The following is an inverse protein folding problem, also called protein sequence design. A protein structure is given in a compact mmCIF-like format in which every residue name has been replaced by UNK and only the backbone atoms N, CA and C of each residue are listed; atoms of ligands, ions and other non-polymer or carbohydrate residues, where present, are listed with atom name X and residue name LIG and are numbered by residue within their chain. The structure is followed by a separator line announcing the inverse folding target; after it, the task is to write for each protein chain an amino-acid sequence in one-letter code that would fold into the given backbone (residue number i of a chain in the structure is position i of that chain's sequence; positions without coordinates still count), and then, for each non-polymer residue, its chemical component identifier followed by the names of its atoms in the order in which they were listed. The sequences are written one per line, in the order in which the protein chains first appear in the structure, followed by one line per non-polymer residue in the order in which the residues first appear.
data_IF_377887933083
#
_entry.id   IF_377887933083
#
_cell.length_a   1.000
_cell.length_b   1.000
_cell.length_c   1.000
_cell.angle_alpha   90.00
_cell.angle_beta   90.00
_cell.angle_gamma   90.00
#
_symmetry.space_group_name_H-M   'P 1'
#
loop_
_entity.id
_entity.type
_entity.pdbx_description
1 polymer ?
#
# COMPACT_ATOMS: atom_id res chain seq x y z
N UNK A 1 18.79 -16.12 -9.65
CA UNK A 1 17.73 -15.88 -9.54
C UNK A 1 17.43 -14.86 -9.63
N UNK A 2 15.99 -14.19 -10.69
CA UNK A 2 15.24 -13.32 -10.92
C UNK A 2 14.10 -12.51 -9.86
N UNK A 3 14.42 -11.48 -9.26
CA UNK A 3 13.59 -10.80 -8.30
C UNK A 3 13.03 -9.81 -8.30
N UNK A 4 11.84 -9.50 -8.20
CA UNK A 4 10.82 -8.33 -8.44
C UNK A 4 10.95 -7.68 -7.12
N UNK A 5 10.99 -7.00 -6.84
CA UNK A 5 10.96 -5.41 -5.82
C UNK A 5 10.35 -4.42 -6.35
N UNK A 6 9.86 -3.43 -5.07
CA UNK A 6 8.83 -2.67 -5.35
C UNK A 6 10.07 -1.68 -4.80
N UNK A 7 10.94 -0.65 -5.42
CA UNK A 7 11.59 0.54 -5.28
C UNK A 7 11.19 1.48 -5.92
N UNK A 8 9.67 1.80 -5.44
CA UNK A 8 9.31 3.07 -6.38
C UNK A 8 9.17 3.81 -5.20
N UNK A 9 10.50 4.80 -4.83
CA UNK A 9 10.47 5.17 -3.47
C UNK A 9 10.33 7.17 -4.17
N UNK A 10 9.77 7.70 -3.32
CA UNK A 10 10.43 8.91 -3.77
C UNK A 10 11.77 9.51 -3.74
N UNK A 11 11.97 10.40 -4.79
CA UNK A 11 13.17 10.97 -4.68
C UNK A 11 13.42 12.48 -4.12
N UNK A 12 14.15 13.36 -4.09
CA UNK A 12 14.08 14.62 -3.66
C UNK A 12 14.21 15.01 -5.09
N UNK A 13 14.40 16.73 -5.37
CA UNK A 13 15.15 17.31 -6.66
C UNK A 13 16.95 17.22 -7.23
N UNK A 14 16.85 16.60 -6.16
CA UNK A 14 18.38 16.15 -6.32
C UNK A 14 18.90 14.83 -6.82
N UNK A 15 17.89 14.03 -6.55
CA UNK A 15 17.65 12.65 -6.66
C UNK A 15 18.36 11.46 -5.96
N UNK A 16 17.94 12.12 -4.42
CA UNK A 16 18.53 11.42 -3.27
C UNK A 16 16.86 10.49 -2.94
N UNK A 17 16.93 9.22 -2.28
CA UNK A 17 15.76 8.51 -1.96
C UNK A 17 15.41 9.26 -0.30
N UNK A 18 14.28 9.66 -0.88
CA UNK A 18 13.50 10.65 0.63
C UNK A 18 13.10 9.56 1.47
N UNK A 19 12.67 8.59 1.21
CA UNK A 19 11.82 7.63 2.17
C UNK A 19 12.37 6.02 1.29
N UNK A 20 13.16 5.16 2.45
CA UNK A 20 14.05 3.91 1.84
C UNK A 20 13.28 2.77 2.12
N UNK A 21 11.99 3.08 3.09
CA UNK A 21 10.95 2.06 3.40
C UNK A 21 10.76 0.71 2.71
N UNK A 22 10.67 1.45 1.33
CA UNK A 22 9.99 0.03 0.33
C UNK A 22 11.31 -0.84 -0.10
N UNK A 23 12.96 -0.30 0.37
CA UNK A 23 13.87 -0.69 0.22
C UNK A 23 14.69 -1.80 1.23
N UNK A 24 14.27 -1.16 2.55
CA UNK A 24 14.88 -1.45 3.75
C UNK A 24 14.12 -2.73 3.85
N UNK A 25 12.57 -2.48 3.42
CA UNK A 25 11.56 -3.74 3.87
C UNK A 25 12.13 -4.90 3.19
N UNK A 26 12.78 -5.15 1.92
CA UNK A 26 13.36 -6.32 1.20
C UNK A 26 14.77 -6.75 1.75
N UNK A 27 14.97 -5.98 2.32
CA UNK A 27 16.80 -6.25 3.37
C UNK A 27 16.73 -7.84 3.56
N UNK A 28 15.20 -8.15 4.83
CA UNK A 28 15.70 -9.50 5.37
C UNK A 28 15.34 -10.77 4.32
N UNK A 29 14.76 -10.52 2.91
CA UNK A 29 14.69 -11.62 1.66
C UNK A 29 16.04 -11.27 0.46
N UNK A 30 16.92 -10.44 0.84
CA UNK A 30 17.83 -9.89 -0.39
C UNK A 30 19.17 -10.88 1.12
N UNK A 31 19.26 -10.42 2.16
CA UNK A 31 19.97 -10.99 3.06
C UNK A 31 20.13 -12.55 2.86
N UNK A 32 18.87 -13.30 3.30
CA UNK A 32 18.50 -14.83 3.17
C UNK A 32 18.99 -15.32 2.01
N UNK A 33 18.64 -14.51 0.56
CA UNK A 33 19.33 -15.16 -0.38
C UNK A 33 21.03 -14.88 -0.50
N UNK A 34 21.48 -13.94 0.05
CA UNK A 34 22.54 -14.28 -0.02
C UNK A 34 23.67 -14.89 0.60
N UNK A 35 23.16 -15.03 2.13
CA UNK A 35 23.96 -16.26 2.87
C UNK A 35 23.40 -17.43 1.92
N UNK A 36 22.54 -17.82 1.58
CA UNK A 36 21.89 -19.16 0.79
C UNK A 36 22.98 -19.36 -0.28
N UNK A 37 24.22 -18.15 -0.97
CA UNK A 37 24.87 -18.12 -2.31
C UNK A 37 24.13 -17.73 -3.38
N UNK A 38 22.90 -17.52 -3.51
CA UNK A 38 22.03 -16.76 -4.58
C UNK A 38 22.66 -16.13 -5.45
N UNK A 39 22.85 -15.87 -6.75
CA UNK A 39 23.43 -14.82 -7.68
C UNK A 39 21.42 -14.07 -8.01
N UNK A 40 21.70 -12.97 -7.47
CA UNK A 40 20.30 -11.87 -7.45
C UNK A 40 20.33 -10.70 -8.53
N UNK A 41 19.32 -11.42 -9.38
CA UNK A 41 18.83 -9.69 -10.38
C UNK A 41 17.84 -9.70 -9.88
N UNK A 42 18.01 -7.80 -9.55
CA UNK A 42 16.71 -7.58 -8.97
C UNK A 42 15.80 -6.79 -10.54
N UNK A 43 14.90 -6.73 -10.59
CA UNK A 43 13.66 -6.01 -11.41
C UNK A 43 13.29 -5.05 -10.25
N UNK A 44 12.84 -3.85 -10.72
CA UNK A 44 12.22 -2.67 -10.19
C UNK A 44 11.53 -2.15 -11.06
N UNK A 45 10.33 -1.25 -10.54
CA UNK A 45 10.14 0.24 -11.24
C UNK A 45 10.34 1.14 -10.66
N UNK A 46 10.57 2.41 -10.91
CA UNK A 46 10.26 4.02 -10.45
C UNK A 46 9.46 4.90 -11.57
N UNK A 47 8.69 5.71 -10.73
CA UNK A 47 7.30 6.45 -11.52
C UNK A 47 6.66 5.28 -12.60
N UNK A 48 6.21 6.91 -13.26
CA UNK A 48 5.65 6.48 -14.50
C UNK A 48 6.27 6.48 -15.76
N UNK A 49 7.32 6.94 -16.47
CA UNK A 49 8.05 6.64 -17.65
C UNK A 49 6.67 6.02 -18.38
N UNK A 50 6.95 6.95 -20.12
CA UNK A 50 5.90 6.33 -21.00
C UNK A 50 6.41 5.62 -21.66
N UNK A 51 7.46 3.85 -21.36
CA UNK A 51 8.54 3.39 -22.42
C UNK A 51 9.29 4.16 -22.98
N UNK A 52 10.12 4.87 -22.45
CA UNK A 52 11.27 5.00 -22.77
C UNK A 52 12.31 5.65 -21.80
N UNK A 53 13.63 5.79 -21.73
CA UNK A 53 14.41 6.26 -20.47
C UNK A 53 13.92 7.80 -20.47
N UNK A 54 14.06 8.00 -19.23
CA UNK A 54 13.88 9.28 -18.56
C UNK A 54 14.76 9.31 -17.23
N UNK A 55 16.25 10.23 -17.28
CA UNK A 55 16.72 10.02 -16.15
C UNK A 55 16.36 10.41 -14.47
N UNK A 56 15.25 10.86 -14.55
CA UNK A 56 14.51 11.08 -13.28
C UNK A 56 14.25 10.00 -12.89
N UNK A 57 13.98 8.91 -13.57
CA UNK A 57 13.44 7.46 -13.13
C UNK A 57 14.28 6.50 -13.33
N UNK A 58 15.80 6.67 -13.38
CA UNK A 58 16.68 5.79 -13.22
C UNK A 58 16.46 5.31 -12.01
N UNK A 59 17.17 4.23 -11.25
CA UNK A 59 17.16 3.37 -10.37
C UNK A 59 18.69 3.51 -9.92
N UNK A 60 19.06 4.29 -10.55
CA UNK A 60 20.85 4.36 -10.25
C UNK A 60 20.83 5.57 -8.41
N UNK A 61 19.73 6.24 -7.98
CA UNK A 61 19.72 6.28 -6.78
C UNK A 61 19.51 5.00 -5.43
N UNK A 62 18.46 4.13 -6.20
CA UNK A 62 18.64 2.90 -5.62
C UNK A 62 19.46 1.84 -5.17
N UNK A 63 20.07 1.68 -6.71
CA UNK A 63 21.90 0.67 -6.76
C UNK A 63 22.41 1.55 -5.49
N UNK A 64 22.99 2.57 -5.61
CA UNK A 64 23.36 3.46 -4.39
C UNK A 64 22.89 3.15 -3.11
N UNK A 65 21.92 3.17 -3.38
CA UNK A 65 21.10 2.69 -1.38
C UNK A 65 21.52 1.43 -1.10
N UNK A 66 21.14 0.13 -1.47
CA UNK A 66 21.38 -0.92 -1.56
C UNK A 66 22.44 -1.40 -1.63
N UNK A 67 23.70 -0.76 -2.18
CA UNK A 67 24.71 -0.88 -2.03
C UNK A 67 25.84 -0.34 -0.65
N UNK A 68 25.19 0.50 0.12
CA UNK A 68 25.33 1.31 1.38
C UNK A 68 24.59 0.30 2.25
N UNK A 69 23.45 -0.28 2.15
CA UNK A 69 22.52 -1.22 3.10
C UNK A 69 22.76 -2.73 3.57
N UNK A 70 23.81 -3.36 1.79
CA UNK A 70 24.00 -4.97 2.23
C UNK A 70 25.54 -4.64 2.20
N UNK A 71 26.41 -3.78 2.10
CA UNK A 71 27.67 -3.89 2.57
C UNK A 71 28.08 -4.45 1.37
N UNK A 72 28.21 -3.94 0.02
CA UNK A 72 28.05 -4.62 -1.30
C UNK A 72 28.58 -4.12 -1.80
N UNK A 73 28.77 -4.23 -3.01
CA UNK A 73 28.78 -4.02 -4.86
C UNK A 73 27.04 -3.91 -5.10
N UNK A 74 26.19 -3.23 -5.82
CA UNK A 74 25.22 -3.19 -6.66
C UNK A 74 24.99 -2.56 -8.15
N UNK A 75 25.37 -3.00 -8.78
CA UNK A 75 25.51 -2.57 -10.49
C UNK A 75 24.56 -2.49 -10.75
N UNK A 76 23.91 -1.43 -11.52
CA UNK A 76 22.97 -0.86 -12.38
C UNK A 76 23.26 -1.39 -13.62
N UNK A 77 22.40 -2.44 -14.19
CA UNK A 77 22.76 -3.37 -15.58
C UNK A 77 21.76 -2.45 -16.79
N UNK A 78 22.18 -1.44 -17.63
CA UNK A 78 21.32 0.02 -18.42
C UNK A 78 21.05 -1.44 -19.87
N UNK A 79 21.85 -2.58 -20.23
CA UNK A 79 21.28 -3.52 -21.26
C UNK A 79 20.14 -4.11 -21.21
N UNK A 80 19.36 -3.82 -22.57
CA UNK A 80 17.53 -4.75 -22.10
C UNK A 80 17.94 -5.94 -21.83
N UNK A 81 16.93 -6.33 -21.29
CA UNK A 81 16.63 -8.07 -21.21
C UNK A 81 16.35 -8.57 -22.70
N UNK A 82 16.94 -9.71 -23.41
CA UNK A 82 17.29 -10.36 -24.19
C UNK A 82 18.66 -9.97 -24.97
N UNK A 83 19.40 -9.31 -24.37
CA UNK A 83 20.46 -8.96 -25.00
C UNK A 83 22.10 -9.65 -24.52
N UNK A 84 22.95 -9.80 -25.65
CA UNK A 84 23.82 -10.72 -25.42
C UNK A 84 24.71 -10.09 -24.34
N UNK A 85 25.23 -8.78 -24.15
CA UNK A 85 25.45 -7.51 -22.78
C UNK A 85 25.28 -8.05 -21.84
N UNK A 86 23.68 -7.92 -21.97
CA UNK A 86 23.06 -8.40 -20.57
C UNK A 86 23.80 -10.30 -19.86
N UNK A 87 23.18 -11.29 -20.71
CA UNK A 87 23.27 -12.65 -20.27
C UNK A 87 24.80 -12.71 -19.92
N UNK A 88 25.60 -12.16 -21.09
CA UNK A 88 27.31 -12.23 -20.51
C UNK A 88 27.30 -11.64 -18.92
N UNK A 89 27.02 -10.72 -18.38
CA UNK A 89 27.17 -10.28 -16.77
C UNK A 89 26.13 -11.08 -15.88
N UNK A 90 25.34 -11.20 -16.80
CA UNK A 90 24.46 -12.07 -15.78
C UNK A 90 25.40 -13.83 -15.53
N UNK A 91 25.71 -14.39 -16.80
CA UNK A 91 26.84 -15.79 -16.33
C UNK A 91 27.84 -15.08 -15.84
N UNK A 92 28.42 -13.63 -15.91
CA UNK A 92 29.47 -13.50 -14.46
C UNK A 92 29.55 -13.32 -13.47
N UNK A 93 28.20 -13.63 -13.32
CA UNK A 93 28.01 -13.23 -11.76
C UNK A 93 28.50 -14.35 -10.75
N UNK A 94 29.36 -14.60 -9.53
CA UNK A 94 29.65 -15.29 -8.42
C UNK A 94 28.16 -15.66 -7.53
N UNK A 95 28.44 -16.23 -6.82
CA UNK A 95 27.62 -17.05 -5.38
C UNK A 95 27.87 -15.68 -4.13
N UNK A 96 26.57 -14.95 -4.07
CA UNK A 96 26.14 -14.25 -3.41
C UNK A 96 25.91 -12.82 -4.09
N UNK A 97 26.48 -12.60 -5.16
CA UNK A 97 26.18 -11.62 -6.14
C UNK A 97 25.08 -10.30 -6.01
N UNK A 98 24.87 -9.27 -6.21
CA UNK A 98 23.55 -8.33 -6.47
C UNK A 98 23.64 -7.70 -7.43
N UNK A 99 23.02 -7.72 -8.58
CA UNK A 99 22.82 -6.83 -9.72
C UNK A 99 21.45 -5.87 -9.61
N UNK A 100 21.36 -5.04 -9.87
CA UNK A 100 19.63 -4.03 -10.27
C UNK A 100 20.03 -4.00 -12.24
N UNK A 101 18.62 -4.70 -12.29
CA UNK A 101 18.36 -3.86 -13.78
C UNK A 101 17.84 -2.24 -14.24
N UNK A 102 17.86 -1.98 -14.85
CA UNK A 102 17.79 -0.36 -14.87
C UNK A 102 16.02 -0.48 -14.84
N UNK A 103 15.22 0.52 -14.72
CA UNK A 103 13.69 0.65 -14.35
C UNK A 103 13.08 0.33 -15.58
N UNK A 104 12.47 -0.79 -15.03
CA UNK A 104 11.26 -2.05 -15.67
C UNK A 104 10.42 -1.06 -17.13
N UNK A 105 9.91 0.16 -16.49
CA UNK A 105 9.36 1.11 -17.31
C UNK A 105 9.55 1.39 -18.05
N UNK A 106 10.89 1.42 -18.22
CA UNK A 106 11.57 2.26 -19.79
C UNK A 106 11.70 1.16 -20.80
N UNK A 107 11.23 0.22 -20.99
CA UNK A 107 10.46 -1.02 -21.75
C UNK A 107 9.42 -0.75 -22.11
N UNK A 108 8.90 -0.68 -23.72
CA UNK A 108 7.72 -0.61 -23.85
C UNK A 108 7.36 -2.63 -23.89
N UNK A 109 6.24 -2.73 -23.45
CA UNK A 109 5.22 -3.94 -22.53
C UNK A 109 5.63 -3.91 -21.57
N UNK A 110 5.97 -3.62 -20.32
CA UNK A 110 6.03 -4.30 -19.80
C UNK A 110 5.04 -3.78 -18.69
N UNK A 111 4.02 -2.67 -18.69
CA UNK A 111 2.71 -2.53 -18.52
C UNK A 111 1.17 -3.44 -19.18
N UNK A 112 1.81 -3.23 -20.80
CA UNK A 112 1.22 -4.41 -20.95
C UNK A 112 1.17 -5.67 -21.14
N UNK A 113 2.27 -6.43 -19.76
CA UNK A 113 2.71 -7.98 -19.72
C UNK A 113 2.75 -8.69 -21.32
N UNK A 114 3.29 -7.35 -22.27
CA UNK A 114 4.12 -8.49 -23.12
C UNK A 114 4.50 -9.72 -23.18
N UNK A 115 4.73 -10.58 -23.93
CA UNK A 115 4.88 -12.08 -23.26
C UNK A 115 6.62 -12.02 -23.95
N UNK A 116 7.10 -11.27 -24.97
CA UNK A 116 8.50 -11.49 -25.37
C UNK A 116 9.55 -10.70 -24.57
N UNK A 117 8.74 -9.73 -23.97
CA UNK A 117 9.45 -9.14 -22.59
C UNK A 117 9.65 -10.11 -20.93
N UNK A 118 8.69 -10.55 -21.18
CA UNK A 118 8.46 -11.27 -20.13
C UNK A 118 9.54 -12.54 -20.21
N UNK A 119 9.60 -13.27 -21.30
CA UNK A 119 10.21 -14.71 -21.65
C UNK A 119 11.81 -14.32 -21.54
N UNK A 120 12.29 -13.10 -22.28
CA UNK A 120 13.51 -12.53 -22.14
C UNK A 120 13.68 -12.00 -20.48
N UNK A 121 13.36 -11.63 -19.61
CA UNK A 121 13.25 -11.47 -18.31
C UNK A 121 13.28 -12.91 -17.85
N UNK A 122 12.38 -13.47 -17.97
CA UNK A 122 12.80 -14.91 -17.47
C UNK A 122 13.96 -15.68 -17.52
N UNK A 123 14.20 -15.80 -18.35
CA UNK A 123 15.63 -16.48 -19.42
C UNK A 123 16.75 -15.85 -18.30
N UNK A 124 17.03 -14.95 -17.82
CA UNK A 124 18.11 -14.35 -16.87
C UNK A 124 17.92 -15.41 -15.67
N UNK A 125 17.03 -15.78 -15.45
CA UNK A 125 17.01 -16.76 -13.74
C UNK A 125 16.25 -18.20 -14.13
N UNK A 126 16.66 -18.75 -13.17
CA UNK A 126 15.90 -20.29 -12.74
C UNK A 126 14.92 -20.31 -11.68
N UNK A 127 14.97 -19.22 -10.72
CA UNK A 127 13.62 -18.95 -10.13
C UNK A 127 13.47 -18.21 -10.17
N UNK A 128 12.22 -17.31 -9.99
CA UNK A 128 11.40 -16.42 -9.86
C UNK A 128 11.20 -15.80 -8.41
N UNK A 129 11.15 -15.11 -8.19
CA UNK A 129 10.45 -14.42 -6.51
C UNK A 129 10.08 -13.19 -7.01
N UNK A 130 8.80 -13.12 -6.11
CA UNK A 130 8.12 -12.51 -5.81
C UNK A 130 8.20 -11.72 -4.92
N UNK A 131 8.49 -10.55 -4.35
CA UNK A 131 8.63 -9.33 -3.42
C UNK A 131 8.01 -8.11 -3.41
N UNK A 132 7.28 -7.79 -4.65
CA UNK A 132 6.91 -6.41 -5.12
C UNK A 132 5.43 -6.69 -4.65
N UNK A 133 4.58 -6.71 -3.48
CA UNK A 133 3.32 -6.73 -2.99
C UNK A 133 2.55 -4.98 -3.71
N UNK A 134 3.43 -4.32 -3.54
CA UNK A 134 2.37 -2.67 -3.96
C UNK A 134 2.65 -2.84 -5.53
N UNK A 135 3.10 -4.13 -6.45
CA UNK A 135 2.77 -4.16 -7.38
C UNK A 135 2.22 -5.22 -8.13
N UNK A 136 1.94 -6.21 -7.20
CA UNK A 136 0.77 -7.56 -7.30
C UNK A 136 -0.57 -7.95 -8.25
N UNK A 137 -1.32 -6.22 -7.32
CA UNK A 137 -2.53 -5.84 -8.34
C UNK A 137 -2.44 -6.17 -9.81
N UNK A 138 -1.17 -5.71 -10.63
CA UNK A 138 -1.16 -5.93 -11.98
C UNK A 138 -0.65 -6.69 -13.02
N UNK A 139 -1.65 -7.18 -13.62
CA UNK A 139 -0.15 -8.41 -14.44
C UNK A 139 0.95 -7.39 -15.66
N UNK A 140 2.08 -7.51 -15.09
CA UNK A 140 3.06 -6.85 -15.97
C UNK A 140 4.17 -8.25 -16.11
N UNK A 141 5.30 -7.76 -17.25
CA UNK A 141 5.64 -8.63 -18.29
C UNK A 141 6.50 -8.84 -16.80
N UNK A 142 7.32 -8.45 -16.19
CA UNK A 142 8.25 -7.95 -14.75
C UNK A 142 7.76 -9.14 -13.63
N UNK A 143 6.69 -9.42 -13.49
CA UNK A 143 5.76 -10.07 -12.49
C UNK A 143 5.44 -11.04 -12.71
N UNK A 144 4.39 -10.95 -14.22
CA UNK A 144 3.76 -12.14 -14.02
C UNK A 144 4.05 -12.51 -15.67
N UNK A 145 5.00 -11.93 -16.39
CA UNK A 145 5.49 -12.78 -17.63
C UNK A 145 6.83 -13.32 -17.15
N UNK A 146 7.16 -13.22 -16.64
CA UNK A 146 8.46 -13.16 -16.15
C UNK A 146 8.75 -14.83 -15.47
N UNK A 147 7.18 -14.43 -14.21
CA UNK A 147 7.14 -15.32 -13.37
C UNK A 147 6.88 -17.03 -14.23
N UNK A 148 5.88 -16.83 -15.32
CA UNK A 148 4.62 -17.55 -16.35
C UNK A 148 5.99 -18.19 -16.41
N UNK A 149 7.41 -17.40 -17.75
CA UNK A 149 8.14 -17.91 -18.31
C UNK A 149 9.50 -19.23 -17.74
N UNK A 150 9.92 -18.43 -16.47
CA UNK A 150 9.98 -19.53 -15.66
C UNK A 150 9.20 -20.68 -15.44
N UNK A 151 8.51 -20.59 -14.77
CA UNK A 151 7.75 -21.97 -14.63
C UNK A 151 6.97 -22.89 -15.55
N UNK A 152 7.24 -22.67 -16.97
CA UNK A 152 6.65 -22.90 -18.25
C UNK A 152 8.06 -24.09 -18.68
N UNK A 153 9.45 -23.66 -17.91
CA UNK A 153 10.51 -24.02 -18.04
C UNK A 153 10.83 -25.54 -16.88
N UNK A 154 9.73 -25.11 -16.16
CA UNK A 154 10.23 -26.37 -14.91
C UNK A 154 10.51 -25.57 -13.79
N UNK A 155 11.14 -24.17 -13.50
CA UNK A 155 11.39 -23.79 -12.51
C UNK A 155 10.38 -23.09 -11.99
N UNK A 156 10.68 -22.89 -10.40
CA UNK A 156 9.56 -22.37 -9.36
C UNK A 156 9.66 -20.63 -9.68
N UNK A 157 8.36 -20.51 -8.77
CA UNK A 157 8.05 -19.04 -9.04
C UNK A 157 7.80 -18.86 -7.24
N UNK A 158 8.48 -18.13 -6.20
CA UNK A 158 8.26 -18.27 -5.17
C UNK A 158 7.79 -16.32 -4.74
N UNK A 159 7.18 -16.30 -3.52
CA UNK A 159 7.15 -15.12 -3.48
C UNK A 159 8.30 -15.29 -1.98
N UNK A 160 8.52 -13.73 -1.84
CA UNK A 160 9.71 -13.17 -0.73
C UNK A 160 9.18 -13.19 0.20
N UNK A 161 10.13 -12.57 1.60
CA UNK A 161 9.32 -12.39 2.57
C UNK A 161 8.63 -11.32 3.05
N UNK A 162 8.94 -10.34 2.28
CA UNK A 162 7.85 -8.84 2.33
C UNK A 162 6.78 -9.42 1.68
N UNK A 163 6.33 -10.08 0.87
CA UNK A 163 5.54 -10.73 0.18
C UNK A 163 4.75 -11.67 1.11
N UNK A 164 5.38 -12.26 1.43
CA UNK A 164 4.54 -13.37 2.99
C UNK A 164 3.85 -13.07 3.74
N UNK A 165 4.85 -11.44 4.21
CA UNK A 165 4.73 -11.06 5.57
C UNK A 165 3.22 -10.26 4.99
N UNK A 166 2.92 -9.27 4.28
CA UNK A 166 2.11 -9.06 3.69
C UNK A 166 0.58 -9.66 3.71
N UNK A 167 1.25 -10.71 2.67
CA UNK A 167 -0.19 -11.69 2.52
C UNK A 167 -0.72 -12.52 4.01
N UNK A 168 0.29 -12.68 4.68
CA UNK A 168 -0.33 -13.27 6.32
C UNK A 168 -1.12 -12.21 6.58
N UNK A 169 -0.36 -10.92 7.22
CA UNK A 169 -1.28 -9.59 7.97
C UNK A 169 -2.48 -9.80 7.39
N UNK A 170 -2.73 -8.95 5.60
CA UNK A 170 -3.50 -8.69 5.00
C UNK A 170 -4.76 -9.74 4.84
N UNK A 171 -4.33 -11.27 5.07
CA UNK A 171 -5.50 -12.42 4.99
C UNK A 171 -5.71 -12.43 6.40
N UNK A 172 -5.19 -12.81 7.05
CA UNK A 172 -5.72 -12.91 8.59
C UNK A 172 -5.94 -11.67 9.41
N UNK A 173 -5.97 -10.87 8.97
CA UNK A 173 -6.90 -9.44 9.04
C UNK A 173 -8.11 -9.46 8.91
N UNK A 174 -8.66 -10.57 8.04
CA UNK A 174 -9.88 -10.28 7.06
C UNK A 174 -10.81 -11.98 7.32
N UNK A 175 -9.77 -12.48 7.04
CA UNK A 175 -10.46 -14.28 7.34
C UNK A 175 -11.08 -14.64 8.48
N UNK A 176 -10.19 -14.84 9.43
CA UNK A 176 -10.83 -14.75 10.81
C UNK A 176 -10.50 -13.94 11.99
N UNK A 177 -10.92 -12.85 11.95
CA UNK A 177 -10.64 -12.10 12.43
C UNK A 177 -10.68 -11.74 14.41
N UNK A 178 -10.21 -11.24 15.33
CA UNK A 178 -10.10 -11.86 16.67
C UNK A 178 -11.16 -10.36 16.86
N UNK A 179 -12.16 -10.52 17.57
CA UNK A 179 -13.25 -9.65 17.37
C UNK A 179 -13.26 -9.11 18.98
N UNK A 180 -13.69 -7.78 19.19
CA UNK A 180 -14.20 -6.75 18.26
C UNK A 180 -13.35 -6.78 16.88
N UNK A 181 -13.65 -6.38 15.83
CA UNK A 181 -13.18 -6.24 13.99
C UNK A 181 -13.55 -4.97 14.03
N UNK A 182 -12.29 -3.00 14.01
CA UNK A 182 -12.61 -2.38 13.82
C UNK A 182 -12.01 -2.04 12.32
N UNK A 183 -12.94 -1.42 11.57
CA UNK A 183 -12.12 -0.93 10.07
C UNK A 183 -12.58 0.24 10.29
N UNK A 184 -11.28 1.49 9.75
CA UNK A 184 -11.20 2.63 9.58
C UNK A 184 -10.68 2.98 8.12
N UNK A 185 -11.60 3.48 7.50
CA UNK A 185 -11.37 3.83 5.83
C UNK A 185 -11.93 5.79 6.02
N UNK A 186 -10.77 6.29 5.61
CA UNK A 186 -10.70 7.76 5.49
C UNK A 186 -9.77 8.24 3.26
N UNK A 187 -9.92 9.45 3.53
CA UNK A 187 -9.11 9.97 2.71
C UNK A 187 -10.15 11.15 1.64
N UNK A 188 -10.03 11.16 0.04
CA UNK A 188 -10.25 11.62 -0.65
C UNK A 188 -12.04 11.48 -1.17
N UNK A 189 -11.76 10.54 -2.09
CA UNK A 189 -13.16 9.93 -2.61
C UNK A 189 -13.17 8.00 -2.04
N UNK A 190 -14.69 7.93 -1.82
CA UNK A 190 -15.35 6.75 -1.64
C UNK A 190 -15.52 6.18 -2.63
N UNK A 191 -15.12 6.65 -4.21
CA UNK A 191 -15.36 5.62 -5.40
C UNK A 191 -14.20 4.72 -5.34
N UNK A 192 -13.23 5.10 -4.52
CA UNK A 192 -11.85 4.23 -5.15
C UNK A 192 -12.01 3.30 -3.55
N UNK A 193 -12.87 2.91 -2.71
CA UNK A 193 -13.23 2.09 -1.63
C UNK A 193 -14.37 1.76 -1.37
N UNK A 194 -15.08 1.82 -2.63
CA UNK A 194 -16.76 0.99 -2.31
C UNK A 194 -16.49 -0.53 -2.25
N UNK A 195 -15.77 -1.05 -2.84
CA UNK A 195 -15.25 -2.64 -3.18
C UNK A 195 -15.08 -3.02 -1.80
N UNK A 196 -13.93 -2.25 -1.19
CA UNK A 196 -13.65 -2.62 -0.03
C UNK A 196 -14.37 -2.26 1.14
N UNK A 197 -15.29 -1.26 0.87
CA UNK A 197 -16.73 -0.96 2.09
C UNK A 197 -17.62 -2.06 1.97
N UNK A 198 -17.69 -2.96 0.92
CA UNK A 198 -18.53 -3.57 0.55
C UNK A 198 -18.44 -5.46 1.01
N UNK A 199 -16.77 -5.26 0.78
CA UNK A 199 -16.15 -6.51 1.07
C UNK A 199 -16.49 -6.49 2.86
N UNK A 200 -15.71 -5.41 3.75
CA UNK A 200 -15.63 -5.40 5.21
C UNK A 200 -16.62 -5.44 5.64
N UNK A 201 -17.55 -4.68 5.37
CA UNK A 201 -18.75 -4.57 5.91
C UNK A 201 -19.85 -6.01 6.64
N UNK A 202 -19.83 -6.57 5.55
CA UNK A 202 -20.16 -7.80 6.47
C UNK A 202 -19.42 -8.33 7.86
N UNK A 203 -17.92 -8.44 7.40
CA UNK A 203 -17.06 -8.90 8.77
C UNK A 203 -16.54 -8.36 9.66
N UNK A 204 -16.90 -7.07 9.89
CA UNK A 204 -16.52 -5.83 10.66
C UNK A 204 -17.59 -5.54 11.77
N UNK A 205 -17.75 -5.29 12.88
CA UNK A 205 -18.11 -5.31 14.17
C UNK A 205 -18.08 -3.64 14.09
N UNK A 206 -17.51 -2.87 13.47
CA UNK A 206 -17.42 -1.35 13.47
C UNK A 206 -17.10 -0.99 11.87
N UNK A 207 -17.75 -0.43 11.51
CA UNK A 207 -16.79 1.03 10.46
C UNK A 207 -16.89 1.66 10.07
N UNK A 208 -15.81 2.58 10.61
CA UNK A 208 -15.24 3.83 10.56
C UNK A 208 -15.01 4.75 9.33
N UNK A 209 -15.81 5.65 8.89
CA UNK A 209 -15.51 6.29 8.16
C UNK A 209 -15.35 7.74 8.12
N UNK A 210 -14.05 8.42 7.56
CA UNK A 210 -13.83 10.04 7.98
C UNK A 210 -12.82 10.58 6.25
N UNK A 211 -12.43 11.57 6.76
CA UNK A 211 -11.89 12.30 5.61
C UNK A 211 -12.64 12.77 4.49
N UNK A 212 -12.49 13.58 3.59
CA UNK A 212 -13.29 13.90 2.28
C UNK A 212 -14.73 13.02 1.83
N UNK A 213 -13.84 11.67 1.81
CA UNK A 213 -15.52 10.88 1.62
C UNK A 213 -16.48 10.68 2.62
N UNK A 214 -16.39 10.86 3.80
CA UNK A 214 -17.65 11.47 5.00
C UNK A 214 -18.69 12.49 4.23
N UNK A 215 -18.13 13.42 3.44
CA UNK A 215 -19.09 14.33 3.22
C UNK A 215 -19.76 14.21 1.96
N UNK A 216 -19.53 12.96 1.07
CA UNK A 216 -20.61 12.05 0.50
C UNK A 216 -21.49 11.57 1.16
N UNK A 217 -21.35 11.03 2.12
CA UNK A 217 -22.52 10.06 3.45
C UNK A 217 -23.17 11.51 3.88
N UNK A 218 -22.22 12.81 4.19
CA UNK A 218 -23.39 14.15 4.81
C UNK A 218 -24.47 13.85 3.56
N UNK A 219 -24.10 14.10 2.62
CA UNK A 219 -24.88 15.08 1.12
C UNK A 219 -26.05 13.82 1.77
N UNK A 220 -25.71 12.19 1.10
CA UNK A 220 -26.85 11.44 1.30
C UNK A 220 -27.71 11.28 2.26
N UNK A 221 -27.16 11.74 3.63
CA UNK A 221 -27.88 12.01 4.82
C UNK A 221 -29.06 13.42 4.42
N UNK A 222 -28.54 14.48 3.61
CA UNK A 222 -29.08 15.74 3.20
C UNK A 222 -28.35 16.86 4.40
N UNK A 223 -27.25 16.94 4.60
CA UNK A 223 -26.18 17.50 5.27
C UNK A 223 -25.97 18.92 4.32
N UNK A 224 -25.75 20.22 4.64
CA UNK A 224 -24.77 21.15 4.18
C UNK A 224 -23.48 20.34 4.40
N UNK A 225 -22.70 20.76 3.27
CA UNK A 225 -21.17 20.24 2.82
C UNK A 225 -20.19 21.48 2.69
N UNK A 226 -21.02 22.78 2.67
CA UNK A 226 -20.24 23.90 2.56
C UNK A 226 -19.92 23.64 0.87
N UNK A 227 -18.48 24.47 1.06
CA UNK A 227 -17.40 24.28 -0.36
C UNK A 227 -16.44 22.74 -0.55
N UNK A 228 -16.96 21.76 0.67
CA UNK A 228 -16.24 20.59 0.50
C UNK A 228 -15.87 20.05 -0.54
N UNK A 229 -15.14 19.04 -0.54
CA UNK A 229 -14.98 18.01 -1.90
C UNK A 229 -16.62 16.80 -1.47
N UNK A 230 -17.37 16.54 -2.60
CA UNK A 230 -18.01 15.40 -2.86
C UNK A 230 -18.30 14.93 -3.82
N UNK A 231 -18.30 14.10 -4.16
CA UNK A 231 -18.77 12.76 -5.43
C UNK A 231 -20.29 12.67 -5.67
N UNK A 232 -20.75 13.74 -6.51
CA UNK A 232 -22.11 13.73 -6.62
C UNK A 232 -22.89 12.52 -6.99
N UNK A 233 -21.93 11.69 -7.84
CA UNK A 233 -22.76 10.75 -8.79
C UNK A 233 -22.42 9.31 -8.01
N UNK A 234 -22.24 9.75 -6.51
CA UNK A 234 -21.67 8.28 -5.58
C UNK A 234 -22.59 8.58 -4.34
N UNK A 235 -23.39 9.84 -4.02
CA UNK A 235 -24.89 10.00 -3.08
C UNK A 235 -25.85 9.20 -3.15
N UNK A 236 -26.16 8.47 -4.32
CA UNK A 236 -27.25 7.82 -3.98
C UNK A 236 -26.94 6.55 -3.40
N UNK A 237 -25.63 5.54 -3.81
CA UNK A 237 -24.59 4.68 -3.41
C UNK A 237 -24.49 4.71 -2.06
N UNK A 238 -24.17 6.20 -1.57
CA UNK A 238 -23.52 6.21 0.32
C UNK A 238 -24.80 6.05 0.84
N UNK A 239 -25.83 6.51 0.53
CA UNK A 239 -27.33 6.48 0.79
C UNK A 239 -27.27 4.94 0.93
N UNK A 240 -27.28 3.90 -0.06
CA UNK A 240 -27.96 2.58 0.46
C UNK A 240 -26.72 1.88 1.21
N UNK A 241 -25.61 2.12 1.03
CA UNK A 241 -24.51 1.65 2.30
C UNK A 241 -24.85 2.63 3.18
N UNK A 242 -25.14 2.96 3.83
CA UNK A 242 -25.85 4.06 5.22
C UNK A 242 -27.01 2.89 5.69
N UNK A 243 -27.74 2.33 4.68
CA UNK A 243 -28.98 1.84 4.61
C UNK A 243 -28.40 0.04 5.04
N UNK A 244 -27.97 -0.41 4.31
CA UNK A 244 -27.30 -1.83 4.63
C UNK A 244 -26.63 -1.76 5.90
N UNK A 245 -25.48 -1.02 6.23
CA UNK A 245 -24.44 -0.64 7.61
C UNK A 245 -25.31 -0.57 8.58
N UNK A 246 -26.45 0.25 8.74
CA UNK A 246 -26.94 0.28 10.05
C UNK A 246 -26.03 1.19 10.95
N UNK A 247 -26.81 0.38 11.85
CA UNK A 247 -25.36 1.23 13.54
C UNK A 247 -23.91 0.26 12.88
N UNK A 248 -23.55 -0.18 12.51
CA UNK A 248 -22.15 -0.49 12.17
C UNK A 248 -21.42 0.92 11.67
N UNK A 249 -21.72 1.16 10.56
CA UNK A 249 -21.39 2.55 10.00
C UNK A 249 -21.17 3.58 11.04
N UNK A 250 -19.60 4.03 11.62
CA UNK A 250 -20.19 5.44 12.34
C UNK A 250 -19.44 6.58 11.33
N UNK A 251 -20.09 7.61 11.05
CA UNK A 251 -19.87 8.80 10.49
C UNK A 251 -19.33 9.82 11.19
N UNK A 252 -17.81 10.67 11.17
CA UNK A 252 -17.95 11.63 12.00
C UNK A 252 -19.89 12.98 12.53
N UNK A 253 -19.56 13.10 13.57
CA UNK A 253 -20.58 13.67 14.39
C UNK A 253 -20.42 15.37 14.57
N UNK A 254 -18.87 15.39 14.09
CA UNK A 254 -18.65 17.01 14.31
C UNK A 254 -17.17 17.10 13.46
N UNK A 255 -17.33 18.42 12.88
CA UNK A 255 -16.17 18.31 12.01
C UNK A 255 -15.05 19.92 12.42
N UNK A 256 -13.41 19.97 11.25
CA UNK A 256 -13.11 20.89 11.73
C UNK A 256 -13.24 21.23 10.30
N UNK A 257 -13.42 23.18 10.16
CA UNK A 257 -13.88 23.81 8.82
C UNK A 257 -13.32 25.47 8.81
N UNK A 258 -13.04 25.59 7.26
CA UNK A 258 -12.25 26.52 6.82
C UNK A 258 -12.95 27.35 6.00
N UNK A 259 -12.35 28.39 5.61
CA UNK A 259 -12.87 28.47 4.39
C UNK A 259 -11.56 28.22 3.05
N UNK A 260 -10.56 28.00 4.15
CA UNK A 260 -9.51 27.50 3.15
C UNK A 260 -8.78 26.63 3.54
N UNK A 261 -8.54 25.60 2.53
CA UNK A 261 -7.65 24.23 4.04
C UNK A 261 -6.17 24.59 2.64
N UNK A 262 -5.28 25.40 4.16
CA UNK A 262 -3.79 25.91 4.45
C UNK A 262 -3.54 25.71 5.71
N UNK A 263 -2.23 25.85 5.95
CA UNK A 263 -1.16 26.15 6.95
C UNK A 263 -1.50 27.10 8.01
N UNK A 264 -1.92 27.95 7.37
CA UNK A 264 -2.41 29.22 8.47
C UNK A 264 -4.11 29.47 8.30
N UNK A 265 -4.93 28.48 8.00
CA UNK A 265 -5.94 28.64 7.97
C UNK A 265 -6.56 28.77 9.47
N UNK A 266 -7.59 29.82 9.56
CA UNK A 266 -8.55 30.42 10.40
C UNK A 266 -9.14 28.98 10.49
N UNK A 267 -9.31 28.16 11.26
CA UNK A 267 -10.18 27.00 11.78
C UNK A 267 -11.33 26.88 12.52
N UNK A 268 -12.54 26.26 12.62
CA UNK A 268 -13.24 26.31 13.61
C UNK A 268 -13.83 24.13 14.26
N UNK A 269 -14.49 24.03 15.17
CA UNK A 269 -15.39 23.12 14.97
C UNK A 269 -16.79 23.13 15.17
N UNK A 270 -17.23 22.55 14.11
CA UNK A 270 -18.84 22.71 14.29
C UNK A 270 -19.37 21.59 14.43
N UNK A 271 -20.75 20.86 14.45
CA UNK A 271 -21.21 19.90 14.46
C UNK A 271 -21.55 20.16 12.84
N UNK A 272 -21.64 18.28 12.28
CA UNK A 272 -21.55 17.64 10.80
C UNK A 272 -22.64 18.53 9.96
N UNK A 273 -24.20 19.35 10.83
CA UNK A 273 -25.25 20.15 10.66
C UNK A 273 -25.14 21.17 10.25
N UNK A 274 -23.98 21.58 11.19
CA UNK A 274 -23.72 23.14 11.28
C UNK A 274 -22.15 24.25 10.12
N UNK A 275 -22.57 22.86 9.47
CA UNK A 275 -20.81 23.56 7.56
C UNK A 275 -21.67 24.45 7.29
N UNK A 276 -20.88 25.86 7.38
CA UNK A 276 -21.67 26.94 6.35
C UNK A 276 -21.55 27.11 5.20
N UNK A 277 -21.83 27.60 3.94
CA UNK A 277 -22.25 27.57 2.37
C UNK A 277 -20.38 27.72 2.01
N UNK A 278 -19.71 28.42 2.53
CA UNK A 278 -18.22 29.31 1.68
C UNK A 278 -17.36 28.39 2.63
N UNK A 279 -17.83 27.17 3.69
CA UNK A 279 -16.44 26.44 4.55
C UNK A 279 -16.29 24.94 4.03
N UNK A 280 -15.39 24.81 3.69
CA UNK A 280 -14.58 23.45 3.68
C UNK A 280 -14.33 22.59 4.86
N UNK A 281 -14.64 21.07 5.13
CA UNK A 281 -14.36 19.91 5.80
C UNK A 281 -12.71 19.61 5.76
N UNK A 282 -11.89 19.94 6.74
CA UNK A 282 -10.70 20.13 6.70
C UNK A 282 -10.24 18.80 7.45
N UNK A 283 -10.90 18.35 8.77
CA UNK A 283 -10.42 17.15 9.57
C UNK A 283 -11.99 16.51 10.45
N UNK A 284 -12.26 15.81 11.07
CA UNK A 284 -13.41 15.49 12.29
C UNK A 284 -12.83 15.97 13.25
N UNK A 285 -13.84 16.48 13.92
CA UNK A 285 -14.28 17.54 15.20
C UNK A 285 -13.79 16.58 16.57
N UNK A 286 -13.44 17.00 17.76
CA UNK A 286 -12.97 16.75 18.71
C UNK A 286 -13.58 15.34 19.49
N UNK A 287 -15.12 15.87 18.91
CA UNK A 287 -16.06 14.41 19.81
C UNK A 287 -15.92 12.99 18.33
N UNK A 288 -15.90 13.42 17.70
CA UNK A 288 -15.60 12.42 16.57
C UNK A 288 -14.64 11.59 16.63
N UNK A 289 -13.24 12.56 17.10
CA UNK A 289 -11.68 11.75 17.71
C UNK A 289 -12.08 10.76 18.60
N UNK A 290 -12.75 11.21 19.81
CA UNK A 290 -13.08 10.53 20.93
C UNK A 290 -14.03 9.37 20.67
N UNK A 291 -14.88 9.43 19.59
CA UNK A 291 -16.19 8.30 19.60
C UNK A 291 -15.18 7.55 18.82
N UNK A 292 -14.38 7.33 17.73
CA UNK A 292 -13.75 6.52 16.84
C UNK A 292 -12.47 6.28 17.80
N UNK A 293 -11.75 6.93 18.42
CA UNK A 293 -10.66 6.44 19.61
C UNK A 293 -11.16 5.16 20.28
N UNK A 294 -12.41 5.80 20.84
CA UNK A 294 -12.95 4.41 21.99
C UNK A 294 -13.06 3.27 20.86
N UNK A 295 -13.80 3.33 19.98
CA UNK A 295 -13.99 2.19 19.26
C UNK A 295 -12.69 1.22 18.87
N UNK A 296 -12.25 2.34 18.82
CA UNK A 296 -10.64 1.91 17.67
C UNK A 296 -10.18 1.14 18.95
N UNK A 297 -9.70 1.90 20.48
CA UNK A 297 -8.91 1.08 21.28
C UNK A 297 -9.77 -0.63 22.22
N UNK A 298 -11.10 -0.41 21.46
CA UNK A 298 -11.67 -1.74 22.23
C UNK A 298 -11.39 -2.77 21.15
N UNK A 299 -10.75 -2.32 20.60
CA UNK A 299 -10.37 -3.52 19.12
C UNK A 299 -9.68 -4.85 19.28
N UNK A 300 -10.04 -5.65 19.01
CA UNK A 300 -8.60 -7.06 18.83
C UNK A 300 -8.33 -7.02 17.44
N UNK A 301 -9.05 -6.83 16.16
CA UNK A 301 -8.53 -6.62 14.78
C UNK A 301 -8.49 -5.07 14.57
N UNK A 302 -7.85 -4.22 13.80
CA UNK A 302 -8.05 -3.07 13.47
C UNK A 302 -7.79 -2.59 12.27
N UNK A 303 -8.12 -2.48 11.09
CA UNK A 303 -7.47 -2.11 9.75
C UNK A 303 -8.01 -0.52 9.63
N UNK A 304 -6.76 0.21 9.39
CA UNK A 304 -6.88 1.23 8.94
C UNK A 304 -6.30 1.76 7.56
N UNK A 305 -6.86 2.75 6.69
CA UNK A 305 -6.64 2.96 5.55
C UNK A 305 -7.24 4.16 5.43
N UNK A 306 -6.49 5.48 5.27
CA UNK A 306 -6.31 6.76 4.78
C UNK A 306 -7.11 7.56 5.89
N UNK A 307 -6.47 8.88 5.86
CA UNK A 307 -6.72 9.94 6.81
C UNK A 307 -7.66 10.16 7.08
N UNK A 308 -8.12 11.17 8.07
CA UNK A 308 -9.16 11.58 8.60
C UNK A 308 -9.22 12.96 8.31
N UNK A 309 -8.43 13.74 7.82
CA UNK A 309 -8.28 15.16 7.62
C UNK A 309 -7.09 15.16 6.91
N UNK A 310 -7.34 16.59 6.44
CA UNK A 310 -5.51 16.98 5.92
C UNK A 310 -4.44 17.12 6.44
N UNK A 311 -3.82 15.45 7.15
CA UNK A 311 -3.04 15.82 8.23
C UNK A 311 -1.78 16.25 7.96
N UNK A 312 -1.66 16.54 6.97
CA UNK A 312 -0.29 17.69 6.30
C UNK A 312 -0.18 19.09 6.64
N UNK A 313 -1.40 19.27 7.28
CA UNK A 313 -1.86 20.99 7.35
C UNK A 313 -2.12 20.77 8.77
N UNK A 314 -1.48 21.60 9.86
CA UNK A 314 -1.51 21.32 11.09
C UNK A 314 -2.45 21.60 11.21
N UNK A 315 -3.68 22.62 11.62
CA UNK A 315 -5.00 23.00 11.68
C UNK A 315 -5.77 21.72 11.41
N UNK A 316 -5.17 20.56 10.90
CA UNK A 316 -6.55 19.47 10.07
C UNK A 316 -5.77 18.56 10.06
N UNK A 317 -4.84 18.03 10.96
CA UNK A 317 -4.26 16.81 11.24
C UNK A 317 -4.36 16.32 12.57
N UNK A 318 -5.13 16.63 13.71
CA UNK A 318 -5.47 16.06 14.80
C UNK A 318 -6.41 14.42 14.89
N UNK A 319 -7.25 14.85 14.01
CA UNK A 319 -8.25 14.01 13.33
C UNK A 319 -7.27 12.48 13.29
N UNK A 320 -6.55 12.53 12.51
CA UNK A 320 -5.90 11.34 11.90
C UNK A 320 -4.31 11.02 13.14
N UNK A 321 -4.40 11.60 13.41
CA UNK A 321 -3.47 11.55 14.44
C UNK A 321 -4.42 10.69 16.19
N UNK A 322 -5.05 11.49 15.93
CA UNK A 322 -5.98 10.19 17.46
C UNK A 322 -6.52 9.43 16.96
N UNK A 323 -6.56 9.03 15.80
CA UNK A 323 -6.97 7.50 15.21
C UNK A 323 -5.30 6.50 15.50
N UNK A 324 -4.02 7.38 14.67
CA UNK A 324 -2.97 6.53 14.88
C UNK A 324 -2.60 6.03 16.53
N UNK A 325 -2.98 7.25 17.49
CA UNK A 325 -2.42 6.74 18.66
C UNK A 325 -3.82 5.82 19.34
N UNK A 326 -4.80 5.93 19.03
CA UNK A 326 -5.78 4.91 19.36
C UNK A 326 -5.56 3.60 18.99
N UNK A 327 -4.72 3.32 17.59
CA UNK A 327 -4.66 1.96 17.19
C UNK A 327 -3.34 1.97 18.11
N UNK A 328 -2.66 2.48 17.79
CA UNK A 328 -1.11 1.71 18.76
C UNK A 328 -1.56 1.86 20.28
N UNK A 329 -2.41 2.44 21.18
CA UNK A 329 -2.90 1.80 22.47
C UNK A 329 -3.31 0.45 22.05
N UNK A 330 -4.61 0.50 21.47
CA UNK A 330 -5.11 -0.80 21.04
C UNK A 330 -4.16 -1.98 20.70
N UNK A 331 -3.00 -1.96 19.91
CA UNK A 331 -1.94 -2.67 19.47
C UNK A 331 -1.34 -3.02 21.19
N UNK A 332 -0.91 -2.48 21.87
CA UNK A 332 -0.24 -2.09 23.38
C UNK A 332 -1.22 -3.09 24.07
N UNK A 333 -1.95 -3.22 23.95
CA UNK A 333 -3.12 -3.81 24.81
C UNK A 333 -3.30 -5.14 23.98
N UNK A 334 -2.87 -5.94 22.89
CA UNK A 334 -2.83 -7.12 21.85
C UNK A 334 -3.60 -7.00 21.25
N UNK A 335 -3.82 -6.03 20.21
CA UNK A 335 -4.50 -6.46 19.40
C UNK A 335 -4.09 -5.87 18.15
N UNK A 336 -4.68 -6.40 16.90
CA UNK A 336 -3.77 -6.55 15.61
C UNK A 336 -3.90 -5.20 15.06
N UNK A 337 -3.05 -4.86 15.14
CA UNK A 337 -3.28 -3.39 13.86
C UNK A 337 -2.53 -3.89 12.28
N UNK A 338 -3.52 -3.56 11.29
CA UNK A 338 -3.00 -3.23 9.85
C UNK A 338 -2.83 -2.10 9.61
N UNK A 339 -1.88 -1.40 8.48
CA UNK A 339 -2.43 -0.02 8.22
C UNK A 339 -1.61 -0.45 6.72
N UNK A 340 -2.77 0.14 5.55
CA UNK A 340 -2.81 -0.23 4.38
C UNK A 340 -3.08 1.59 3.99
N UNK A 341 -2.03 1.69 2.72
CA UNK A 341 -2.22 2.98 2.14
C UNK A 341 -0.94 3.80 2.24
N UNK A 342 -0.45 4.40 1.57
CA UNK A 342 0.80 5.78 1.68
C UNK A 342 0.69 6.81 2.74
N UNK A 343 -0.22 7.10 2.46
CA UNK A 343 -0.93 8.32 3.84
C UNK A 343 -1.44 7.83 5.06
N UNK A 344 -2.23 6.71 4.74
CA UNK A 344 -2.00 6.44 6.64
C UNK A 344 -0.81 5.71 7.47
N UNK A 345 0.62 5.61 6.06
CA UNK A 345 1.75 4.89 6.83
C UNK A 345 2.55 6.24 7.22
N UNK A 346 2.50 7.73 6.54
CA UNK A 346 2.87 8.58 6.45
C UNK A 346 2.32 9.13 7.66
N UNK A 347 0.97 8.88 7.95
CA UNK A 347 0.51 9.70 9.03
C UNK A 347 1.09 8.43 10.57
N UNK A 348 0.98 7.55 10.32
CA UNK A 348 1.55 6.80 11.46
C UNK A 348 2.76 7.29 12.16
N UNK A 349 3.93 7.57 11.02
CA UNK A 349 5.23 8.07 11.08
C UNK A 349 4.81 9.41 11.79
N UNK A 350 4.05 10.51 11.52
CA UNK A 350 3.81 11.31 11.40
C UNK A 350 3.65 11.64 13.25
N UNK A 351 2.63 11.33 13.24
CA UNK A 351 2.14 10.70 14.68
C UNK A 351 2.95 10.26 15.92
N UNK A 352 4.36 9.56 15.67
CA UNK A 352 5.61 9.12 16.26
C UNK A 352 4.75 7.43 16.97
N UNK A 353 3.82 6.67 15.35
CA UNK A 353 3.45 5.36 16.28
C UNK A 353 3.72 4.18 15.58
N UNK A 354 4.37 4.34 14.32
CA UNK A 354 4.61 3.84 13.16
C UNK A 354 5.60 2.18 14.20
N UNK A 355 6.35 2.43 14.88
CA UNK A 355 6.89 1.04 15.58
C UNK A 355 5.94 0.38 16.93
N UNK A 356 5.16 0.69 16.82
CA UNK A 356 4.20 0.21 17.55
C UNK A 356 2.76 -0.61 17.31
N UNK A 357 2.75 -0.35 16.00
CA UNK A 357 1.77 -0.81 14.89
C UNK A 357 2.23 -2.81 14.67
N UNK A 358 1.33 -3.85 14.54
CA UNK A 358 1.72 -4.89 14.48
C UNK A 358 2.08 -4.60 12.57
N UNK A 359 1.58 -4.43 11.87
CA UNK A 359 1.63 -4.12 10.54
C UNK A 359 1.52 -3.10 9.71
N UNK A 360 2.22 -2.55 8.70
CA UNK A 360 2.31 -1.40 7.65
C UNK A 360 2.42 -1.91 6.71
N UNK A 361 1.59 -1.83 5.81
CA UNK A 361 1.69 -2.46 4.78
C UNK A 361 1.95 -1.73 3.61
N UNK A 362 2.88 -2.38 2.91
CA UNK A 362 3.82 -1.27 1.63
C UNK A 362 2.85 -0.83 0.04
N UNK A 363 1.68 -1.97 0.42
CA UNK A 363 0.97 -2.22 -0.99
C UNK A 363 -0.04 -1.11 -1.38
N UNK A 364 -0.31 0.13 -0.99
CA UNK A 364 -1.20 0.84 -1.13
C UNK A 364 -2.43 0.31 -1.68
N UNK A 365 -2.57 0.28 -3.33
CA UNK A 365 -3.63 -0.46 -3.89
C UNK A 365 -3.78 -1.60 -3.80
N UNK A 366 -2.18 -2.63 -3.53
CA UNK A 366 -2.57 -4.23 -3.56
C UNK A 366 -3.41 -4.28 -2.33
N UNK A 367 -3.09 -3.90 -1.29
CA UNK A 367 -3.89 -4.17 0.01
C UNK A 367 -5.02 -3.63 0.21
N UNK A 368 -5.86 -2.93 -0.62
CA UNK A 368 -7.28 -2.39 -0.62
C UNK A 368 -7.95 -3.26 -1.96
N UNK A 369 -7.15 -3.62 -2.46
CA UNK A 369 -8.16 -4.98 -3.90
C UNK A 369 -7.97 -6.79 -3.07
N UNK A 370 -6.96 -6.74 -2.21
CA UNK A 370 -6.83 -7.93 -1.32
C UNK A 370 -7.65 -7.82 -0.53
N UNK A 371 -7.82 -6.52 0.20
CA UNK A 371 -9.00 -6.71 1.29
C UNK A 371 -10.43 -6.67 0.69
N UNK A 372 -10.62 -6.25 -0.37
CA UNK A 372 -11.74 -6.09 -1.47
C UNK A 372 -12.02 -7.66 -1.57
N UNK A 373 -11.43 -8.68 -1.23
CA UNK A 373 -11.13 -10.28 -1.81
C UNK A 373 -11.02 -10.02 -3.70
N UNK A 374 -10.33 -9.43 -4.04
CA UNK A 374 -10.15 -9.68 -5.49
C UNK A 374 -8.09 -10.40 -5.69
N UNK A 375 -8.12 -11.41 -6.34
CA UNK A 375 -7.10 -12.22 -6.69
C UNK A 375 -5.92 -11.27 -7.29
N UNK A 376 -4.84 -11.00 -6.57
CA UNK A 376 -3.92 -10.44 -7.18
C UNK A 376 -3.49 -11.71 -8.32
N UNK A 377 -2.68 -10.72 -9.28
CA UNK A 377 -2.17 -11.93 -10.78
C UNK A 377 -0.37 -11.90 -10.46
N UNK A 378 -0.02 -11.01 -9.45
CA UNK A 378 1.44 -11.06 -8.70
C UNK A 378 1.67 -12.01 -8.03
N UNK A 379 0.57 -12.34 -7.44
CA UNK A 379 0.69 -13.49 -6.04
C UNK A 379 0.11 -14.79 -7.18
N UNK A 380 -0.78 -14.73 -7.61
CA UNK A 380 -1.84 -16.09 -8.42
C UNK A 380 -0.94 -16.90 -8.96
N UNK A 381 0.27 -16.09 -9.86
CA UNK A 381 1.18 -16.66 -10.53
C UNK A 381 2.27 -17.50 -9.70
N UNK A 382 2.56 -17.18 -8.83
CA UNK A 382 3.21 -17.84 -7.80
C UNK A 382 2.91 -19.20 -7.33
N UNK A 383 3.68 -20.67 -7.14
CA UNK A 383 3.35 -21.65 -6.67
C UNK A 383 3.25 -21.54 -5.15
N UNK A 384 1.74 -21.74 -4.79
CA UNK A 384 0.90 -21.94 -4.03
C UNK A 384 1.66 -23.06 -3.08
N UNK A 385 2.48 -22.47 -1.59
CA UNK A 385 2.76 -23.51 -0.83
C UNK A 385 1.58 -24.15 -0.70
N UNK A 386 2.10 -25.44 -0.73
CA UNK A 386 1.14 -26.91 -0.83
C UNK A 386 0.30 -26.51 0.65
N UNK A 387 -1.15 -26.67 0.97
CA UNK A 387 -1.55 -26.88 2.45
C UNK A 387 -0.79 -28.04 3.23
N UNK A 388 0.10 -28.11 3.66
CA UNK A 388 0.34 -28.82 4.63
C UNK A 388 0.01 -28.77 6.07
N UNK A 389 -1.58 -29.10 5.70
CA UNK A 389 -2.40 -29.52 7.28
C UNK A 389 -3.60 -29.71 7.15
N UNK A 390 -3.66 -31.19 6.24
CA UNK A 390 -5.22 -31.90 6.18
C UNK A 390 -4.72 -33.29 5.47
N UNK A 391 -3.88 -34.44 6.79
CA UNK A 391 -4.18 -35.87 7.30
C UNK A 391 -3.11 -35.76 8.17
N UNK A 392 -3.95 -35.76 9.30
CA UNK A 392 -4.24 -36.79 10.06
C UNK A 392 -5.25 -36.62 11.61
#
# INVERSE_FOLDING_TARGET
MLARMDYNVPLSPEGAVTDPIRVDSTLPTLDHLREAGARIILVSHLGRPKGSPEPRYSLAPVARLLAQRLDADVPLLTDPPGSDALTERVEAMEDGDVVLLENIRFLPGETENDPDLGEALGRLGEVFLGDAFGAAHRAHASNVGAARAIRDRGGPAVAGLLMERELRFLREAVRDPARPFVAVLGGAKISGKIDVIEALLPQVDRLIVGGAMANTFFRALGLSTGASLVEEDRVAMAGELLERAGEKLLLPVDCVVATTLDAAADSRTVSRDGVGEGERIGDIGATSQELFSREVRGARTCLWNGPMGVFELAPFAEGTFAVARALAEATDAGAISVVGGGDSAAAAVAADVAERLTHISTGGGASLELLAGASLPGVDVLDQLGDEGGNE
#
